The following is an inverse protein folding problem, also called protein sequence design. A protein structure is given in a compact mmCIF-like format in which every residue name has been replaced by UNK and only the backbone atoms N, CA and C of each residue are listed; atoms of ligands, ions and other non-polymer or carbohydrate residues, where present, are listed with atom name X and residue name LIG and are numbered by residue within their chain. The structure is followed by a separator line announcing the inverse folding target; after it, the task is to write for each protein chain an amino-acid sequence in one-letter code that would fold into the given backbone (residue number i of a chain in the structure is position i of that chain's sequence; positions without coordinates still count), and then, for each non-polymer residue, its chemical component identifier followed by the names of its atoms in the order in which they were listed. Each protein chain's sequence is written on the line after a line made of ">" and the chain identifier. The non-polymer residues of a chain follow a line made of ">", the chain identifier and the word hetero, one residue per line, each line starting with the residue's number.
data_IF_013602371357
#
_entry.id   IF_013602371357
#
_cell.length_a   1.000
_cell.length_b   1.000
_cell.length_c   1.000
_cell.angle_alpha   90.00
_cell.angle_beta   90.00
_cell.angle_gamma   90.00
#
_symmetry.space_group_name_H-M   'P 1'
#
loop_
_entity.id
_entity.type
_entity.pdbx_description
1 polymer ?
#
# COMPACT_ATOMS: atom_id res chain seq x y z
N UNK A 1 43.27 12.15 11.61
CA UNK A 1 43.90 11.20 10.85
C UNK A 1 42.32 10.82 10.12
N UNK A 2 42.70 11.37 8.72
CA UNK A 2 41.78 11.20 7.56
C UNK A 2 41.81 10.23 6.65
N UNK A 3 40.90 9.55 6.32
CA UNK A 3 40.53 8.57 5.22
C UNK A 3 38.78 8.39 5.51
N UNK A 4 38.15 9.24 4.50
CA UNK A 4 38.10 9.23 2.92
C UNK A 4 37.58 8.06 2.38
N UNK A 5 35.68 8.39 1.64
CA UNK A 5 35.22 7.63 0.98
C UNK A 5 36.16 6.91 -0.28
N UNK A 6 35.33 5.52 -0.31
CA UNK A 6 35.11 5.29 -1.83
C UNK A 6 33.60 4.56 -1.69
N UNK A 7 33.21 4.77 -2.90
CA UNK A 7 32.01 4.09 -3.35
C UNK A 7 31.59 2.28 -3.98
N UNK A 8 30.77 1.65 -3.59
CA UNK A 8 30.80 0.58 -4.59
C UNK A 8 28.98 0.09 -4.33
N UNK A 9 28.70 0.52 -5.51
CA UNK A 9 27.20 0.34 -6.04
C UNK A 9 26.93 -0.72 -6.39
N UNK A 10 25.97 -1.38 -5.78
CA UNK A 10 25.30 -2.92 -5.95
C UNK A 10 24.01 -2.56 -6.24
N UNK A 11 24.26 -2.68 -8.07
CA UNK A 11 23.12 -2.36 -8.49
C UNK A 11 22.89 -4.02 -8.96
N UNK A 12 21.25 -4.70 -8.29
CA UNK A 12 20.65 -6.00 -8.63
C UNK A 12 19.36 -5.71 -9.14
N UNK A 13 19.58 -5.83 -10.61
CA UNK A 13 17.98 -5.96 -11.48
C UNK A 13 18.54 -7.30 -11.68
N UNK A 14 17.29 -8.31 -11.50
CA UNK A 14 16.94 -9.26 -11.86
C UNK A 14 16.13 -9.65 -12.41
N UNK A 15 16.09 -8.99 -13.64
CA UNK A 15 15.21 -9.41 -14.60
C UNK A 15 15.23 -10.93 -15.72
N UNK A 16 14.39 -11.27 -15.64
CA UNK A 16 14.46 -12.45 -16.34
C UNK A 16 13.76 -12.58 -17.21
N UNK A 17 14.53 -12.35 -19.00
CA UNK A 17 13.23 -12.56 -19.96
C UNK A 17 13.67 -13.72 -20.84
N UNK A 18 12.91 -14.82 -20.78
CA UNK A 18 12.23 -15.71 -21.69
C UNK A 18 12.68 -15.45 -22.79
N UNK A 19 13.73 -16.10 -24.21
CA UNK A 19 13.75 -15.60 -25.31
C UNK A 19 12.44 -16.97 -25.91
N UNK A 20 11.68 -16.45 -27.22
CA UNK A 20 11.92 -17.61 -27.95
C UNK A 20 10.94 -17.00 -29.27
N UNK A 21 11.22 -16.35 -30.17
CA UNK A 21 12.07 -17.60 -31.32
C UNK A 21 11.28 -17.38 -32.50
N UNK A 22 12.05 -16.45 -33.36
CA UNK A 22 12.12 -16.56 -35.25
C UNK A 22 11.34 -15.76 -35.94
N UNK A 23 12.22 -15.10 -36.81
CA UNK A 23 11.58 -15.34 -38.57
C UNK A 23 10.18 -14.68 -38.75
N UNK A 24 10.45 -13.72 -39.98
CA UNK A 24 11.16 -13.58 -41.64
C UNK A 24 11.04 -12.34 -41.85
N UNK A 25 11.93 -12.16 -42.85
CA UNK A 25 11.93 -10.92 -43.85
C UNK A 25 11.08 -10.09 -44.58
N UNK A 26 10.76 -9.44 -44.85
CA UNK A 26 11.05 -8.35 -46.54
C UNK A 26 10.90 -6.85 -46.68
N UNK A 27 12.07 -6.66 -47.11
CA UNK A 27 11.92 -4.98 -47.29
C UNK A 27 10.95 -4.40 -48.10
N UNK A 28 10.39 -3.23 -48.24
CA UNK A 28 10.29 -2.84 -49.30
C UNK A 28 9.61 -0.70 -48.89
N UNK A 29 10.78 0.35 -49.36
CA UNK A 29 10.81 1.31 -49.37
C UNK A 29 10.16 1.79 -50.36
N UNK A 30 9.04 3.24 -49.76
CA UNK A 30 7.90 3.57 -50.22
C UNK A 30 7.36 4.73 -50.07
N UNK A 31 7.71 5.98 -50.05
CA UNK A 31 6.66 6.78 -50.51
C UNK A 31 6.09 7.61 -48.86
N UNK A 32 6.30 9.11 -48.96
CA UNK A 32 5.67 10.44 -48.34
C UNK A 32 4.61 10.72 -49.05
N UNK A 33 3.54 10.77 -48.07
CA UNK A 33 2.19 11.92 -47.72
C UNK A 33 0.82 11.15 -48.52
N UNK A 34 -0.14 11.43 -47.08
CA UNK A 34 -1.40 11.65 -47.65
C UNK A 34 -1.83 12.29 -45.60
N UNK A 35 -2.19 13.70 -45.15
CA UNK A 35 -3.16 13.57 -44.57
C UNK A 35 -4.39 13.20 -44.72
N UNK A 36 -5.49 12.16 -44.04
CA UNK A 36 -6.52 12.09 -43.81
C UNK A 36 -6.92 12.38 -42.86
N UNK A 37 -7.99 13.17 -42.16
CA UNK A 37 -8.61 13.31 -41.30
C UNK A 37 -9.29 11.99 -41.12
N UNK A 38 -9.66 10.98 -40.34
CA UNK A 38 -10.44 10.26 -40.22
C UNK A 38 -11.10 10.34 -38.87
N UNK A 39 -12.42 11.18 -38.34
CA UNK A 39 -12.78 10.96 -37.06
C UNK A 39 -13.23 9.37 -36.88
N UNK A 40 -12.47 8.68 -36.06
CA UNK A 40 -13.09 7.51 -35.68
C UNK A 40 -13.00 7.75 -34.13
N UNK A 41 -14.36 6.81 -33.33
CA UNK A 41 -15.03 7.01 -32.51
C UNK A 41 -13.51 6.83 -31.22
N UNK A 42 -13.39 7.77 -30.78
CA UNK A 42 -12.75 7.57 -30.09
C UNK A 42 -12.87 6.56 -28.37
N UNK A 43 -12.13 5.31 -29.11
CA UNK A 43 -12.73 3.89 -28.05
C UNK A 43 -11.09 4.86 -27.02
N UNK A 44 -11.40 5.53 -25.99
CA UNK A 44 -10.99 6.06 -25.26
C UNK A 44 -10.12 4.68 -24.39
N UNK A 45 -8.97 4.36 -24.59
CA UNK A 45 -8.73 3.05 -23.88
C UNK A 45 -8.48 3.17 -22.24
N UNK A 46 -9.72 2.60 -21.72
CA UNK A 46 -10.27 2.52 -20.59
C UNK A 46 -8.83 2.97 -19.22
N UNK A 47 -7.87 1.94 -20.30
CA UNK A 47 -6.40 1.87 -19.19
C UNK A 47 -5.57 3.20 -19.29
N UNK A 48 -6.25 4.41 -20.34
CA UNK A 48 -5.57 5.23 -19.99
C UNK A 48 -6.46 6.69 -19.12
N UNK A 49 -7.80 6.25 -18.38
CA UNK A 49 -8.23 6.72 -17.34
C UNK A 49 -7.74 6.94 -15.98
N UNK A 50 -6.92 7.94 -15.81
CA UNK A 50 -6.23 8.19 -14.00
C UNK A 50 -7.33 8.50 -13.03
N UNK A 51 -6.95 8.47 -11.91
CA UNK A 51 -7.29 9.25 -10.57
C UNK A 51 -6.10 9.86 -10.12
N UNK A 52 -7.04 10.28 -9.09
CA UNK A 52 -6.10 10.90 -8.32
C UNK A 52 -6.62 10.45 -6.60
N UNK A 53 -5.29 9.79 -5.83
CA UNK A 53 -5.67 9.53 -4.57
C UNK A 53 -4.59 10.24 -3.86
N UNK A 54 -5.65 11.10 -2.49
CA UNK A 54 -4.80 11.92 -1.61
C UNK A 54 -4.33 10.94 -0.31
N UNK A 55 -3.31 11.27 -0.09
CA UNK A 55 -2.79 9.55 1.04
C UNK A 55 -1.91 10.90 2.27
N UNK A 56 -2.78 10.64 3.39
CA UNK A 56 -1.64 11.18 4.40
C UNK A 56 -0.20 10.89 4.82
N UNK A 57 0.66 11.88 4.66
CA UNK A 57 1.82 11.79 4.91
C UNK A 57 2.08 10.91 6.36
N UNK A 58 1.47 11.11 7.45
CA UNK A 58 1.49 10.30 8.37
C UNK A 58 1.31 9.11 8.53
N UNK A 59 0.71 8.51 7.25
CA UNK A 59 0.49 7.22 7.12
C UNK A 59 1.37 6.53 6.47
N UNK A 60 1.96 7.18 4.97
CA UNK A 60 2.87 6.78 4.49
C UNK A 60 4.36 6.82 4.69
N UNK A 61 4.76 7.39 5.76
CA UNK A 61 5.77 7.94 6.37
C UNK A 61 5.48 8.29 7.66
N UNK A 62 4.89 6.73 8.57
CA UNK A 62 4.80 7.86 10.00
C UNK A 62 6.38 8.36 10.52
N UNK A 63 7.52 8.00 10.26
CA UNK A 63 8.63 7.95 10.91
C UNK A 63 9.06 9.61 10.44
N UNK A 64 8.67 10.03 9.37
CA UNK A 64 8.80 11.22 8.55
C UNK A 64 10.58 11.22 7.86
N UNK A 65 10.91 10.25 7.60
CA UNK A 65 12.03 9.49 7.15
C UNK A 65 12.04 9.74 5.27
N UNK A 66 11.33 9.85 4.86
CA UNK A 66 11.15 10.38 3.49
C UNK A 66 11.21 11.82 2.79
N UNK A 67 11.86 12.32 2.11
CA UNK A 67 12.01 13.38 1.59
C UNK A 67 10.83 13.57 0.61
N UNK A 68 10.26 15.24 0.49
CA UNK A 68 9.50 15.32 -1.14
C UNK A 68 10.00 14.61 -2.26
N UNK A 69 11.44 14.87 -2.83
CA UNK A 69 12.12 14.46 -3.92
C UNK A 69 11.89 12.59 -3.88
N UNK A 70 12.73 12.27 -2.65
CA UNK A 70 12.22 10.44 -2.80
C UNK A 70 10.61 10.21 -2.21
N UNK A 71 9.88 10.65 -2.01
CA UNK A 71 8.34 9.86 -2.70
C UNK A 71 7.80 9.95 -4.04
N UNK A 72 7.96 11.69 -4.74
CA UNK A 72 7.78 11.88 -6.43
C UNK A 72 9.23 10.80 -6.37
N UNK A 73 10.17 10.72 -6.66
CA UNK A 73 10.76 9.75 -7.33
C UNK A 73 10.29 8.11 -7.32
N UNK A 74 10.07 7.66 -6.22
CA UNK A 74 9.30 6.71 -5.86
C UNK A 74 7.80 6.21 -6.45
N UNK A 75 7.14 7.37 -6.76
CA UNK A 75 6.06 7.36 -7.97
C UNK A 75 6.16 6.79 -9.37
N UNK A 76 7.58 7.70 -9.34
CA UNK A 76 7.86 7.68 -11.18
C UNK A 76 8.22 6.48 -11.23
N UNK A 77 8.97 5.72 -10.15
CA UNK A 77 9.74 4.27 -10.68
C UNK A 77 8.51 3.56 -10.58
N UNK A 78 7.34 3.35 -10.21
CA UNK A 78 6.10 2.47 -10.40
C UNK A 78 5.13 3.24 -11.52
N UNK A 79 5.53 4.06 -12.17
CA UNK A 79 4.44 4.50 -13.23
C UNK A 79 3.58 5.36 -12.80
N UNK A 80 3.80 5.69 -11.81
CA UNK A 80 2.98 6.90 -11.15
C UNK A 80 3.42 8.24 -11.25
N UNK A 81 2.59 9.23 -11.17
CA UNK A 81 2.92 10.52 -10.60
C UNK A 81 2.58 10.80 -8.73
N UNK A 82 3.49 11.76 -8.77
CA UNK A 82 3.04 12.48 -7.33
C UNK A 82 3.47 14.02 -6.85
N UNK A 83 2.43 14.54 -6.38
CA UNK A 83 2.56 15.78 -5.36
C UNK A 83 2.65 15.71 -4.55
N UNK A 84 3.50 16.62 -3.82
CA UNK A 84 3.34 17.27 -2.30
C UNK A 84 2.26 17.73 -1.84
N UNK A 85 1.99 17.92 -1.41
CA UNK A 85 0.63 18.80 -0.91
C UNK A 85 0.18 19.17 0.73
N UNK A 86 1.20 19.76 1.16
CA UNK A 86 1.47 20.25 2.78
C UNK A 86 1.77 18.47 3.32
N UNK A 87 0.86 18.14 4.44
CA UNK A 87 0.69 17.17 5.50
C UNK A 87 -0.04 15.81 3.92
N UNK A 88 -0.03 15.76 3.00
CA UNK A 88 -0.60 14.99 2.00
C UNK A 88 0.26 14.69 0.90
N UNK A 89 -0.06 13.35 0.18
CA UNK A 89 0.82 13.19 -0.94
C UNK A 89 -0.58 12.80 -1.96
N UNK A 90 -0.51 13.73 -2.96
CA UNK A 90 -1.49 13.12 -4.10
C UNK A 90 -0.99 12.35 -5.37
N UNK A 91 -1.30 11.28 -5.39
CA UNK A 91 -1.10 10.07 -6.25
C UNK A 91 -1.33 10.18 -7.66
N UNK A 92 -1.46 10.42 -8.79
CA UNK A 92 -1.98 9.97 -10.14
C UNK A 92 -1.55 8.99 -10.84
N UNK A 93 -2.15 7.79 -10.81
CA UNK A 93 -1.92 6.62 -11.17
C UNK A 93 -3.63 5.99 -11.90
N UNK A 94 -2.96 5.05 -13.16
CA UNK A 94 -4.36 4.24 -13.33
C UNK A 94 -5.12 3.63 -12.17
N UNK A 95 -6.40 3.05 -13.03
CA UNK A 95 -7.39 2.21 -11.77
C UNK A 95 -6.40 1.05 -11.83
N UNK A 96 -6.26 0.32 -12.46
CA UNK A 96 -5.41 -0.77 -12.77
C UNK A 96 -4.41 -0.83 -11.83
N UNK A 97 -3.19 0.30 -11.59
CA UNK A 97 -2.39 0.38 -10.71
C UNK A 97 -2.97 0.64 -9.42
N UNK A 98 -3.77 1.55 -8.94
CA UNK A 98 -4.47 1.31 -7.77
C UNK A 98 -5.30 0.16 -7.20
N UNK A 99 -5.49 -0.81 -8.05
CA UNK A 99 -6.10 -2.30 -7.53
C UNK A 99 -4.85 -2.89 -6.97
N UNK A 100 -3.85 -2.86 -8.15
CA UNK A 100 -2.49 -3.41 -7.81
C UNK A 100 -2.36 -3.24 -6.53
N UNK A 101 -2.03 -1.73 -6.05
CA UNK A 101 -2.23 -1.52 -4.77
C UNK A 101 -2.90 -2.05 -3.83
N UNK A 102 -4.01 -1.86 -4.10
CA UNK A 102 -4.58 -2.56 -2.85
C UNK A 102 -4.38 -3.86 -2.55
N UNK A 103 -3.79 -4.82 -3.45
CA UNK A 103 -3.72 -6.18 -3.47
C UNK A 103 -2.31 -6.10 -3.01
N UNK A 104 -1.53 -5.80 -3.18
CA UNK A 104 0.31 -5.79 -2.65
C UNK A 104 -0.20 -5.08 -0.88
N UNK A 105 -1.02 -4.17 -0.55
CA UNK A 105 -1.40 -3.98 0.63
C UNK A 105 -2.06 -4.76 1.47
N UNK A 106 -3.26 -5.47 0.48
CA UNK A 106 -3.79 -6.69 1.49
C UNK A 106 -2.61 -7.52 2.17
N UNK A 107 -1.57 -8.34 0.91
CA UNK A 107 -0.99 -9.13 0.72
C UNK A 107 0.05 -8.80 2.17
N UNK A 108 0.95 -7.82 1.68
CA UNK A 108 1.77 -7.53 2.78
C UNK A 108 0.97 -7.37 3.80
N UNK A 109 -0.46 -6.86 4.76
CA UNK A 109 -1.04 -7.02 5.57
C UNK A 109 -1.09 -8.86 6.25
N UNK A 110 -1.40 -9.54 5.37
CA UNK A 110 -1.74 -11.19 5.57
C UNK A 110 0.01 -11.34 5.87
N UNK A 111 1.14 -10.69 5.16
CA UNK A 111 2.54 -11.56 5.57
C UNK A 111 2.94 -11.28 7.09
N UNK A 112 2.76 -9.95 7.67
CA UNK A 112 2.49 -9.42 8.91
C UNK A 112 1.63 -10.14 10.05
N UNK A 113 0.47 -10.33 9.30
CA UNK A 113 -0.21 -11.25 10.39
C UNK A 113 0.03 -12.84 10.53
N UNK A 114 0.42 -13.26 9.52
CA UNK A 114 0.81 -14.43 9.29
C UNK A 114 2.35 -14.76 9.97
N UNK A 115 2.91 -14.11 9.95
CA UNK A 115 4.08 -13.24 11.17
C UNK A 115 3.83 -13.82 12.39
N UNK A 116 3.03 -12.68 13.08
CA UNK A 116 2.42 -12.59 14.16
C UNK A 116 2.28 -14.16 14.94
N UNK A 117 0.96 -14.34 14.31
CA UNK A 117 0.69 -15.85 14.22
C UNK A 117 1.10 -16.95 14.69
N UNK A 118 2.70 -16.80 14.01
CA UNK A 118 3.52 -18.00 14.08
C UNK A 118 4.42 -17.65 15.18
N UNK A 119 4.32 -16.73 15.92
CA UNK A 119 5.13 -16.30 17.25
C UNK A 119 4.13 -16.81 18.29
N UNK A 120 4.93 -17.99 18.61
CA UNK A 120 4.66 -18.76 19.82
C UNK A 120 4.57 -18.25 20.92
N UNK A 121 5.39 -16.90 21.12
CA UNK A 121 5.93 -15.98 22.31
C UNK A 121 4.37 -15.02 22.74
N UNK A 122 3.57 -14.63 21.82
CA UNK A 122 2.32 -13.90 21.94
C UNK A 122 1.41 -15.05 22.48
N UNK A 123 0.37 -14.13 22.61
CA UNK A 123 -0.91 -15.02 22.89
C UNK A 123 -1.87 -14.67 21.60
N UNK A 124 -1.85 -14.46 20.93
CA UNK A 124 -2.92 -14.44 19.45
C UNK A 124 -2.44 -15.89 18.76
N UNK A 125 -4.16 -16.05 18.46
CA UNK A 125 -4.19 -17.51 17.70
C UNK A 125 -4.87 -17.65 16.39
N UNK A 126 -5.36 -16.21 15.77
CA UNK A 126 -6.11 -15.85 15.07
C UNK A 126 -5.37 -14.65 14.22
N UNK A 127 -6.01 -13.80 13.39
CA UNK A 127 -6.68 -12.12 13.19
C UNK A 127 -7.12 -12.44 11.77
N UNK A 128 -8.93 -12.21 12.31
CA UNK A 128 -9.64 -12.21 10.31
C UNK A 128 -9.80 -10.39 10.68
N UNK A 129 -9.47 -10.40 9.09
CA UNK A 129 -9.90 -8.87 8.16
C UNK A 129 -10.47 -8.69 7.33
N UNK A 130 -11.55 -7.96 7.26
CA UNK A 130 -12.57 -7.85 5.97
C UNK A 130 -11.98 -7.42 5.02
N UNK A 131 -12.18 -7.04 3.64
CA UNK A 131 -11.81 -7.15 2.61
C UNK A 131 -11.97 -5.60 2.66
N UNK A 132 -12.43 -4.29 2.95
CA UNK A 132 -12.50 -3.32 3.18
C UNK A 132 -10.83 -2.46 4.49
N UNK A 133 -10.35 -3.57 4.88
CA UNK A 133 -9.62 -3.27 5.72
C UNK A 133 -9.78 -2.57 7.24
N UNK A 134 -11.44 -2.14 7.42
CA UNK A 134 -12.17 -1.23 8.57
C UNK A 134 -12.37 -2.15 9.79
N UNK A 135 -11.84 -3.54 9.92
CA UNK A 135 -12.59 -4.31 11.12
C UNK A 135 -11.57 -5.78 10.84
N UNK A 136 -10.91 -5.39 11.92
CA UNK A 136 -9.77 -6.68 12.53
C UNK A 136 -10.26 -7.39 13.50
N UNK A 137 -10.56 -8.75 13.85
CA UNK A 137 -11.01 -9.78 14.88
C UNK A 137 -9.56 -10.30 15.14
N UNK A 138 -8.70 -9.91 16.40
CA UNK A 138 -7.68 -10.33 17.01
C UNK A 138 -7.88 -11.45 17.93
N UNK A 139 -7.87 -12.67 17.43
CA UNK A 139 -8.16 -13.85 18.66
C UNK A 139 -6.78 -13.91 19.63
N UNK A 140 -7.19 -14.29 20.84
CA UNK A 140 -5.87 -14.63 22.03
C UNK A 140 -6.24 -15.46 23.17
N UNK A 141 -5.33 -16.30 23.09
CA UNK A 141 -5.47 -17.07 24.22
C UNK A 141 -5.70 -15.84 25.47
N UNK A 142 -6.58 -16.02 26.05
CA UNK A 142 -6.94 -14.74 27.50
C UNK A 142 -6.15 -14.92 28.74
N UNK A 143 -5.58 -16.31 28.75
CA UNK A 143 -4.54 -16.76 30.02
C UNK A 143 -3.53 -15.95 30.04
N UNK A 144 -2.85 -15.86 28.65
CA UNK A 144 -1.77 -15.21 28.20
C UNK A 144 -1.81 -13.97 27.85
N UNK A 145 -3.26 -13.57 27.54
CA UNK A 145 -2.92 -12.34 26.70
C UNK A 145 -3.01 -11.14 27.87
N UNK A 146 -1.57 -9.70 27.67
CA UNK A 146 -1.30 -8.80 28.03
C UNK A 146 -1.62 -7.50 27.50
N UNK A 147 -2.32 -6.66 28.15
CA UNK A 147 -2.73 -5.10 27.75
C UNK A 147 -1.61 -4.68 27.03
N UNK A 148 0.06 -5.26 27.10
CA UNK A 148 1.11 -4.76 25.89
C UNK A 148 0.75 -5.40 25.07
N UNK A 149 0.13 -6.01 24.54
CA UNK A 149 0.19 -6.59 23.44
C UNK A 149 -0.92 -6.46 22.38
N UNK A 150 -2.32 -5.16 23.43
CA UNK A 150 -2.82 -4.47 22.44
C UNK A 150 -2.32 -3.16 22.07
N UNK A 151 -1.12 -3.11 22.59
CA UNK A 151 -0.23 -2.12 21.57
C UNK A 151 0.02 -2.29 19.91
N UNK A 152 -0.22 -3.69 19.67
CA UNK A 152 0.16 -3.93 18.37
C UNK A 152 -1.58 -3.88 17.18
N UNK A 153 -2.85 -3.49 17.80
CA UNK A 153 -3.79 -2.54 17.21
C UNK A 153 -3.08 -1.48 16.54
N UNK A 154 -1.94 -0.49 16.52
CA UNK A 154 -1.34 0.77 15.94
C UNK A 154 -0.46 0.29 14.99
N UNK A 155 -0.60 -0.94 15.02
CA UNK A 155 -0.22 -1.61 13.03
C UNK A 155 -1.20 -1.60 12.33
N UNK A 156 -2.11 -2.19 12.79
CA UNK A 156 -3.70 -2.64 12.25
C UNK A 156 -4.27 -1.46 11.89
N UNK A 157 -4.34 -0.34 12.52
CA UNK A 157 -4.71 0.76 12.29
C UNK A 157 -4.24 1.80 11.24
N UNK A 158 -2.60 1.82 11.09
CA UNK A 158 -2.24 2.65 9.90
C UNK A 158 -2.28 1.53 8.71
N UNK A 159 -2.29 0.67 9.06
CA UNK A 159 -2.13 -0.57 7.59
C UNK A 159 -3.82 -0.37 6.81
N UNK A 160 -5.04 -0.40 7.70
CA UNK A 160 -6.06 -0.35 7.09
C UNK A 160 -6.68 1.04 7.13
N UNK A 161 -6.11 1.85 7.79
CA UNK A 161 -6.04 3.28 6.95
C UNK A 161 -5.41 3.78 5.88
N UNK A 162 -4.07 3.19 5.81
CA UNK A 162 -3.25 3.49 4.51
C UNK A 162 -4.28 2.84 3.42
N UNK A 163 -4.47 1.59 3.40
CA UNK A 163 -5.32 0.86 2.34
C UNK A 163 -6.71 1.53 1.92
N UNK A 164 -7.23 2.27 3.00
CA UNK A 164 -8.54 3.16 2.86
C UNK A 164 -8.52 4.46 2.01
N UNK A 165 -7.35 4.84 2.09
CA UNK A 165 -6.86 6.05 1.05
C UNK A 165 -6.96 5.95 -0.16
N UNK A 166 -5.89 4.95 -0.30
CA UNK A 166 -5.95 4.01 -1.82
C UNK A 166 -7.08 3.59 -2.36
N UNK A 167 -8.10 3.16 -1.54
CA UNK A 167 -8.97 3.01 -2.34
C UNK A 167 -10.05 4.03 -2.19
N UNK A 168 -9.89 5.44 -1.79
CA UNK A 168 -10.28 6.47 -2.12
C UNK A 168 -11.14 7.43 -0.79
N UNK A 169 -11.23 6.53 0.28
CA UNK A 169 -11.89 6.85 1.24
C UNK A 169 -11.09 8.38 1.49
N UNK A 170 -12.12 9.18 2.42
CA UNK A 170 -11.34 10.97 2.86
C UNK A 170 -10.99 10.45 3.80
N UNK A 171 -10.14 11.61 4.47
CA UNK A 171 -9.03 11.64 5.52
C UNK A 171 -10.65 11.48 7.51
N UNK A 172 -11.34 12.06 6.96
CA UNK A 172 -12.64 12.33 7.98
C UNK A 172 -13.35 11.11 8.10
N UNK A 173 -13.42 10.43 6.65
CA UNK A 173 -14.19 9.42 7.45
C UNK A 173 -13.24 8.00 7.41
N UNK A 174 -11.89 8.28 7.37
CA UNK A 174 -11.28 6.81 7.68
C UNK A 174 -11.16 6.11 9.08
N UNK A 175 -11.55 5.19 9.52
CA UNK A 175 -12.03 4.87 10.66
C UNK A 175 -11.15 3.30 10.27
N UNK A 176 -11.05 2.19 11.12
CA UNK A 176 -9.82 1.05 11.56
C UNK A 176 -10.36 0.76 12.73
N UNK A 177 -11.59 -0.51 13.37
CA UNK A 177 -11.76 -0.66 14.20
C UNK A 177 -10.60 -2.36 14.65
N UNK A 178 -10.53 -2.58 15.50
CA UNK A 178 -10.15 -3.85 16.10
C UNK A 178 -10.19 -4.16 17.81
N UNK A 179 -10.84 -5.12 17.43
CA UNK A 179 -11.01 -6.19 18.55
C UNK A 179 -10.69 -7.32 18.91
N UNK A 180 -9.60 -7.41 19.82
CA UNK A 180 -9.34 -8.44 20.92
C UNK A 180 -10.17 -9.48 21.47
N UNK A 181 -10.49 -10.52 20.90
CA UNK A 181 -11.35 -11.54 21.40
C UNK A 181 -10.70 -12.93 22.28
N UNK A 182 -11.42 -13.23 22.51
CA UNK A 182 -11.07 -14.66 23.87
C UNK A 182 -11.28 -16.25 22.61
N UNK A 183 -10.40 -16.45 21.93
CA UNK A 183 -10.21 -18.25 21.17
C UNK A 183 -11.24 -19.11 21.96
N UNK A 184 -11.65 -19.19 23.10
CA UNK A 184 -12.09 -20.81 23.50
C UNK A 184 -13.66 -19.90 23.73
N UNK A 185 -14.11 -18.48 24.05
CA UNK A 185 -15.10 -18.21 24.20
C UNK A 185 -16.14 -17.47 23.32
N UNK A 186 -15.06 -16.55 22.46
CA UNK A 186 -15.23 -15.46 21.79
C UNK A 186 -15.86 -14.23 22.54
N UNK A 187 -15.95 -13.94 23.70
CA UNK A 187 -15.59 -13.05 24.38
C UNK A 187 -15.00 -11.80 23.62
N UNK A 188 -15.23 -10.43 23.36
CA UNK A 188 -14.38 -9.13 23.14
C UNK A 188 -14.01 -8.47 24.94
N UNK A 189 -12.39 -9.02 24.61
CA UNK A 189 -11.80 -8.38 26.01
C UNK A 189 -11.57 -7.11 25.85
N UNK A 190 -11.12 -6.56 24.68
CA UNK A 190 -10.26 -5.24 24.08
C UNK A 190 -11.16 -4.98 23.04
N UNK A 191 -11.15 -3.39 22.70
CA UNK A 191 -11.67 -2.90 21.42
C UNK A 191 -11.12 -1.71 21.26
N UNK A 192 -10.75 -1.13 20.63
CA UNK A 192 -10.55 0.40 19.91
C UNK A 192 -10.62 0.41 18.89
N UNK A 193 -10.99 2.22 18.10
CA UNK A 193 -10.71 2.61 16.76
C UNK A 193 -9.83 3.07 16.41
N UNK A 194 -9.07 3.49 15.45
CA UNK A 194 -8.38 4.84 14.55
C UNK A 194 -8.77 6.20 14.81
N UNK A 195 -9.79 5.96 14.76
CA UNK A 195 -10.48 7.64 15.02
C UNK A 195 -10.42 7.77 16.87
N UNK A 196 -10.40 6.89 17.44
CA UNK A 196 -10.73 6.91 19.02
C UNK A 196 -8.85 7.34 19.35
N UNK A 197 -8.51 6.43 18.85
CA UNK A 197 -6.69 6.46 18.99
C UNK A 197 -6.25 8.31 18.60
N UNK A 198 -6.46 8.66 17.51
CA UNK A 198 -6.38 9.85 16.79
C UNK A 198 -6.71 11.02 17.71
N UNK A 199 -7.92 10.79 18.01
CA UNK A 199 -8.04 12.04 18.77
C UNK A 199 -7.94 12.09 20.41
N UNK A 200 -7.38 10.90 20.80
CA UNK A 200 -6.68 10.91 21.65
C UNK A 200 -5.35 11.39 22.16
N UNK A 201 -4.21 11.82 20.70
CA UNK A 201 -2.86 12.13 20.44
C UNK A 201 -2.96 13.55 20.08
N UNK A 202 -4.07 13.80 19.88
CA UNK A 202 -4.58 15.46 19.77
C UNK A 202 -4.94 16.07 21.18
N UNK A 203 -5.05 15.40 22.03
CA UNK A 203 -5.65 15.78 23.41
C UNK A 203 -4.32 16.54 24.09
#
# INVERSE_FOLDING_TARGET
>A
MKMSVRSMAASAMICAVFVLGGCAAADSNGSVGAVDSTDGPIEVEENLATVDVRVARSLLDPEGSMSDEEIVSAAAENGMTAAVDGDAVVYTMTKSQRDEMLEELRSSAKDAVDGIIADDSNSITAVEVDDAMTEFTVSVDAERFSPLESLLVIGFYLQGALYQQFAGTSADELDVVVEFVDDATGEVLESGSYQEWRKNLEG
#
